data_IF_373371365141
#
_entry.id   IF_373371365141
#
_cell.length_a   1.000
_cell.length_b   1.000
_cell.length_c   1.000
_cell.angle_alpha   90.00
_cell.angle_beta   90.00
_cell.angle_gamma   90.00
#
_symmetry.space_group_name_H-M   'P 1'
#
loop_
_entity.id
_entity.type
_entity.pdbx_description
1 polymer ?
#
# COMPACT_ATOMS: atom_id res chain seq x y z
N UNK A 1 -31.25 -32.37 -0.86
CA UNK A 1 -32.00 -31.99 0.09
C UNK A 1 -31.17 -30.52 0.83
N UNK A 2 -31.44 -30.11 0.26
CA UNK A 2 -32.49 -28.82 1.04
C UNK A 2 -31.58 -28.15 2.16
N UNK A 3 -31.25 -27.34 2.67
CA UNK A 3 -31.02 -25.82 3.06
C UNK A 3 -31.89 -25.46 4.37
N UNK A 4 -31.55 -24.72 5.31
CA UNK A 4 -30.32 -23.65 5.59
C UNK A 4 -29.93 -22.75 6.62
N UNK A 5 -29.15 -22.01 6.75
CA UNK A 5 -28.66 -20.68 7.95
C UNK A 5 -27.64 -21.46 8.78
N UNK A 6 -26.89 -20.75 9.52
CA UNK A 6 -26.45 -19.21 10.02
C UNK A 6 -25.59 -19.24 9.93
N UNK A 7 -25.16 -17.56 9.85
CA UNK A 7 -23.53 -16.95 9.81
C UNK A 7 -23.58 -16.44 11.11
N UNK A 8 -22.45 -16.62 11.81
CA UNK A 8 -22.24 -16.19 13.28
C UNK A 8 -21.10 -14.70 13.07
N UNK A 9 -21.31 -13.48 12.70
CA UNK A 9 -20.44 -12.32 12.40
C UNK A 9 -20.26 -11.62 13.79
N UNK A 10 -19.11 -11.23 14.13
CA UNK A 10 -18.68 -10.77 15.42
C UNK A 10 -19.00 -9.43 15.48
N UNK A 11 -19.96 -8.82 16.40
CA UNK A 11 -20.05 -7.57 16.74
C UNK A 11 -18.78 -6.95 17.58
N UNK A 12 -18.45 -5.96 17.29
CA UNK A 12 -17.46 -5.29 17.99
C UNK A 12 -18.19 -3.84 18.48
N UNK A 13 -18.85 -3.84 19.92
CA UNK A 13 -19.79 -2.86 19.86
C UNK A 13 -18.76 -1.47 20.45
N UNK A 14 -18.39 -0.29 19.38
CA UNK A 14 -18.01 0.84 19.59
C UNK A 14 -19.45 1.75 19.79
N UNK A 15 -18.83 2.60 21.18
CA UNK A 15 -19.98 3.29 21.67
C UNK A 15 -19.40 4.97 20.60
N UNK A 16 -19.91 5.27 19.83
CA UNK A 16 -20.06 6.37 19.00
C UNK A 16 -21.45 7.45 20.31
N UNK A 17 -20.92 8.41 20.72
CA UNK A 17 -21.74 9.19 21.51
C UNK A 17 -22.00 10.16 20.07
N UNK A 18 -23.23 9.87 19.38
CA UNK A 18 -23.72 11.31 18.31
C UNK A 18 -24.34 12.11 19.37
N UNK A 19 -23.60 13.15 19.35
CA UNK A 19 -24.28 14.52 19.88
C UNK A 19 -24.99 14.76 18.64
N UNK A 20 -26.32 14.74 18.32
CA UNK A 20 -27.22 14.93 17.63
C UNK A 20 -27.60 16.61 18.56
N UNK A 21 -27.25 17.45 17.64
CA UNK A 21 -27.99 19.13 17.67
C UNK A 21 -29.58 19.05 17.63
N UNK A 22 -30.68 18.44 18.36
CA UNK A 22 -31.90 18.92 17.89
C UNK A 22 -31.94 20.29 18.38
N UNK A 23 -32.37 21.04 17.25
CA UNK A 23 -32.29 22.58 16.80
C UNK A 23 -33.85 22.77 17.23
N UNK A 24 -34.51 22.88 18.65
CA UNK A 24 -35.62 23.35 19.05
C UNK A 24 -35.77 24.53 18.96
N UNK A 25 -36.50 24.65 17.77
CA UNK A 25 -37.42 26.13 17.24
C UNK A 25 -38.39 26.36 17.98
N UNK A 26 -38.15 27.76 18.42
CA UNK A 26 -38.77 28.88 19.52
C UNK A 26 -39.96 29.06 18.67
N UNK A 27 -40.96 27.84 18.98
CA UNK A 27 -42.65 28.31 18.68
C UNK A 27 -42.91 29.51 19.51
N UNK A 28 -43.24 30.79 19.19
CA UNK A 28 -43.44 31.67 20.46
C UNK A 28 -45.20 30.47 20.49
N UNK A 29 -45.57 30.78 21.77
CA UNK A 29 -46.97 30.42 22.34
C UNK A 29 -46.88 31.48 23.34
N UNK A 30 -48.29 31.93 23.13
CA UNK A 30 -48.83 32.40 24.19
C UNK A 30 -49.36 31.40 25.03
N UNK A 31 -49.53 32.22 27.13
CA UNK A 31 -49.85 30.85 27.64
C UNK A 31 -50.84 31.64 27.55
N UNK A 32 -52.26 31.17 27.87
CA UNK A 32 -53.13 31.85 28.50
C UNK A 32 -53.63 31.61 29.96
N UNK A 33 -53.71 32.70 30.70
CA UNK A 33 -53.77 32.90 32.31
C UNK A 33 -55.13 31.52 32.43
N UNK A 34 -54.30 31.06 33.74
CA UNK A 34 -54.89 30.53 34.28
C UNK A 34 -55.72 30.83 35.34
N UNK A 35 -56.84 30.53 35.69
CA UNK A 35 -57.49 31.22 37.05
C UNK A 35 -57.98 29.85 38.14
N UNK A 36 -58.45 30.66 39.29
CA UNK A 36 -59.20 29.33 40.29
C UNK A 36 -57.72 28.68 40.99
N UNK A 37 -58.30 29.10 42.38
CA UNK A 37 -59.15 29.81 43.23
C UNK A 37 -58.25 29.82 45.15
N UNK A 38 -59.02 30.66 45.58
CA UNK A 38 -58.85 31.10 47.04
C UNK A 38 -59.86 30.18 47.80
N UNK A 39 -58.46 29.32 49.03
CA UNK A 39 -58.89 29.20 50.01
C UNK A 39 -57.70 29.58 50.93
N UNK A 40 -58.55 30.41 51.58
CA UNK A 40 -58.36 31.20 53.17
C UNK A 40 -57.66 30.08 54.37
N UNK A 41 -56.48 30.20 54.59
CA UNK A 41 -55.83 29.49 55.61
C UNK A 41 -54.78 30.25 56.18
N UNK A 42 -54.64 30.94 57.89
CA UNK A 42 -53.33 31.65 58.09
C UNK A 42 -52.29 30.63 58.25
N UNK A 43 -50.63 30.65 56.95
CA UNK A 43 -49.25 30.59 57.98
C UNK A 43 -48.74 31.29 56.54
N UNK A 44 -48.26 32.16 56.91
CA UNK A 44 -47.03 33.23 56.64
C UNK A 44 -45.98 31.90 55.99
N UNK A 45 -45.72 31.63 54.49
CA UNK A 45 -44.98 30.65 53.97
C UNK A 45 -44.00 32.14 52.91
N UNK A 46 -43.01 32.14 53.76
CA UNK A 46 -41.72 32.89 52.80
C UNK A 46 -41.32 32.31 51.51
N UNK A 47 -42.30 32.84 50.63
CA UNK A 47 -41.72 32.09 49.64
C UNK A 47 -40.21 32.79 49.44
N UNK A 48 -39.46 32.22 49.46
CA UNK A 48 -38.15 32.72 48.37
C UNK A 48 -38.05 32.68 47.20
N UNK A 49 -38.21 33.22 46.42
CA UNK A 49 -37.89 33.63 44.65
C UNK A 49 -36.69 33.67 44.60
N UNK A 50 -36.40 32.32 44.05
CA UNK A 50 -35.40 31.70 43.54
C UNK A 50 -34.95 32.70 42.33
N UNK A 51 -34.89 33.96 42.18
CA UNK A 51 -34.69 34.30 40.79
C UNK A 51 -33.68 33.55 40.51
N UNK A 52 -33.43 32.90 39.32
CA UNK A 52 -32.73 32.58 38.50
C UNK A 52 -32.54 33.71 37.57
N UNK A 53 -31.24 34.28 37.82
CA UNK A 53 -29.70 35.09 36.85
C UNK A 53 -29.91 34.19 35.17
N UNK A 54 -30.40 34.39 34.30
CA UNK A 54 -29.88 34.06 33.41
C UNK A 54 -28.64 34.98 32.55
N UNK A 55 -27.75 34.88 33.19
CA UNK A 55 -27.00 35.45 32.70
C UNK A 55 -26.32 35.73 31.23
N UNK A 56 -26.02 36.39 30.22
CA UNK A 56 -26.07 36.14 28.64
C UNK A 56 -24.37 35.45 28.59
N UNK A 57 -24.06 34.24 28.64
CA UNK A 57 -22.50 33.92 28.38
C UNK A 57 -22.36 34.34 27.09
N UNK A 58 -21.23 34.96 26.92
CA UNK A 58 -20.38 35.11 25.83
C UNK A 58 -20.05 33.78 24.66
N UNK A 59 -20.77 34.24 23.42
CA UNK A 59 -20.85 33.25 22.36
C UNK A 59 -19.17 32.98 22.14
N UNK A 60 -18.89 31.77 22.24
CA UNK A 60 -17.72 30.65 21.57
C UNK A 60 -17.34 30.90 20.23
N UNK A 61 -16.32 31.64 19.89
CA UNK A 61 -15.25 31.64 18.84
C UNK A 61 -14.91 30.75 18.51
N UNK A 62 -14.99 29.81 17.17
CA UNK A 62 -14.46 28.83 16.61
C UNK A 62 -13.08 28.75 16.69
N UNK A 63 -12.36 28.07 17.37
CA UNK A 63 -10.93 27.72 17.65
C UNK A 63 -10.38 27.29 16.41
N UNK A 64 -10.90 26.00 16.19
CA UNK A 64 -10.47 25.17 15.25
C UNK A 64 -10.80 25.55 13.41
N UNK A 65 -10.04 25.84 12.60
CA UNK A 65 -10.19 26.32 11.22
C UNK A 65 -9.82 25.20 10.58
N UNK A 66 -9.96 24.63 9.15
CA UNK A 66 -9.46 24.21 8.36
C UNK A 66 -8.08 25.10 7.91
N UNK A 67 -6.97 24.96 7.62
CA UNK A 67 -5.94 25.61 7.12
C UNK A 67 -6.16 25.46 5.99
N UNK A 68 -6.21 27.06 5.23
CA UNK A 68 -6.53 27.47 3.71
C UNK A 68 -5.20 27.59 3.30
N UNK A 69 -4.42 27.39 2.18
CA UNK A 69 -3.23 28.11 1.40
C UNK A 69 -3.92 28.83 0.36
N UNK A 70 -3.56 29.92 0.57
CA UNK A 70 -3.83 31.34 -0.83
C UNK A 70 -3.24 30.71 -1.60
N UNK A 71 -3.22 31.06 -3.33
CA UNK A 71 -2.15 31.60 -4.34
C UNK A 71 -0.99 31.72 -4.13
N UNK A 72 -0.75 33.35 -2.81
CA UNK A 72 -0.23 34.04 -2.89
C UNK A 72 0.64 33.75 -1.69
N UNK A 73 0.19 32.80 -0.95
CA UNK A 73 1.08 32.12 0.31
C UNK A 73 1.71 30.95 -0.76
N UNK A 74 1.34 30.50 -1.13
CA UNK A 74 2.05 28.89 -2.72
C UNK A 74 3.74 30.21 -2.90
N UNK A 75 2.87 31.19 -3.68
CA UNK A 75 4.28 31.72 -4.23
C UNK A 75 5.35 32.22 -3.66
N UNK A 76 5.07 32.66 -2.14
CA UNK A 76 6.28 33.14 -1.21
C UNK A 76 6.48 31.85 -0.56
N UNK A 77 6.03 30.96 -0.22
CA UNK A 77 6.64 29.34 -0.04
C UNK A 77 7.72 28.81 -1.08
N UNK A 78 7.87 28.91 -2.53
CA UNK A 78 8.23 28.97 -3.45
C UNK A 78 9.20 29.53 -3.87
N UNK A 79 9.52 31.15 -3.08
CA UNK A 79 10.57 32.16 -2.98
C UNK A 79 11.74 31.75 -2.18
N UNK A 80 11.01 30.88 -0.72
CA UNK A 80 11.85 30.71 0.26
C UNK A 80 12.26 29.60 0.19
N UNK A 81 11.98 28.37 -0.92
CA UNK A 81 12.49 27.10 -1.11
C UNK A 81 13.31 27.59 -1.76
N UNK A 82 13.21 28.14 -3.03
CA UNK A 82 14.39 28.62 -3.59
C UNK A 82 16.13 29.23 -3.35
N UNK A 83 14.84 30.29 -2.22
CA UNK A 83 16.54 30.89 -1.45
C UNK A 83 16.95 29.82 -0.71
N UNK A 84 16.24 29.07 0.26
CA UNK A 84 16.69 28.24 0.99
C UNK A 84 17.25 26.99 0.28
N UNK A 85 17.31 26.79 -0.52
CA UNK A 85 17.59 25.58 -1.56
C UNK A 85 19.78 26.10 -1.97
N UNK A 86 19.46 27.59 -2.15
CA UNK A 86 20.69 28.41 -2.52
C UNK A 86 21.46 28.15 -1.25
N UNK A 87 21.26 28.27 0.04
CA UNK A 87 21.82 28.20 1.44
C UNK A 87 22.25 27.21 1.50
N UNK A 88 21.34 25.91 1.31
CA UNK A 88 21.42 24.43 1.21
C UNK A 88 23.11 24.14 0.47
N UNK A 89 22.91 24.06 -0.87
CA UNK A 89 23.86 24.39 -1.91
C UNK A 89 25.14 24.88 -1.06
N UNK A 90 25.23 26.37 -0.71
CA UNK A 90 26.36 26.76 -0.05
C UNK A 90 26.88 26.28 1.46
N UNK A 91 25.91 25.72 1.82
CA UNK A 91 26.56 25.05 3.07
C UNK A 91 27.04 23.61 2.76
N UNK A 92 26.49 22.88 1.93
CA UNK A 92 27.47 21.85 1.81
C UNK A 92 28.35 21.77 0.76
N UNK A 93 28.73 23.17 0.20
CA UNK A 93 29.42 23.20 -0.70
C UNK A 93 29.66 23.04 -2.33
N UNK A 94 28.18 22.81 -2.44
CA UNK A 94 27.76 21.98 -3.92
C UNK A 94 27.00 23.49 -5.34
N UNK A 95 27.21 23.12 -5.82
CA UNK A 95 26.96 24.41 -6.77
C UNK A 95 25.10 24.15 -6.91
N UNK A 96 24.88 25.67 -6.67
CA UNK A 96 23.16 25.65 -6.60
C UNK A 96 22.23 25.45 -7.93
N UNK A 97 22.94 25.28 -8.83
CA UNK A 97 22.19 25.15 -10.38
C UNK A 97 21.99 23.62 -10.57
N UNK A 98 23.21 22.90 -10.46
CA UNK A 98 23.81 21.48 -10.64
C UNK A 98 22.67 20.78 -9.46
N UNK A 99 21.92 21.35 -8.04
CA UNK A 99 21.65 20.88 -7.16
C UNK A 99 20.42 20.33 -7.40
N UNK A 100 20.00 18.65 -6.99
CA UNK A 100 19.01 18.11 -7.30
C UNK A 100 18.27 17.86 -5.89
N UNK A 101 17.24 17.37 -6.21
CA UNK A 101 16.35 16.96 -4.43
C UNK A 101 16.67 15.71 -4.21
N UNK A 102 17.23 14.66 -4.91
CA UNK A 102 18.10 13.86 -4.02
C UNK A 102 19.33 14.38 -3.13
N UNK A 103 19.96 15.33 -3.72
CA UNK A 103 21.11 15.97 -2.49
C UNK A 103 20.09 17.41 -1.45
N UNK A 104 19.43 17.48 -1.86
CA UNK A 104 18.33 17.77 -0.82
C UNK A 104 18.60 17.44 0.62
N UNK A 105 17.46 16.23 -0.07
CA UNK A 105 17.52 15.03 0.83
C UNK A 105 18.85 14.35 1.75
N UNK A 106 19.68 14.13 1.25
CA UNK A 106 20.95 13.51 1.57
C UNK A 106 21.39 14.91 2.76
N UNK A 107 21.59 15.87 1.51
CA UNK A 107 21.95 16.93 2.78
C UNK A 107 21.30 17.07 4.02
N UNK A 108 19.75 17.12 4.13
CA UNK A 108 18.87 17.35 5.16
C UNK A 108 18.99 16.14 6.33
N UNK A 109 19.26 15.03 5.79
CA UNK A 109 19.25 13.91 6.49
C UNK A 109 20.98 13.86 7.29
N UNK A 110 21.82 14.29 6.56
CA UNK A 110 23.04 14.63 7.38
C UNK A 110 23.21 16.00 8.56
N UNK A 111 22.46 17.07 8.02
CA UNK A 111 22.34 18.17 8.83
C UNK A 111 21.26 18.18 10.15
N UNK A 112 19.86 17.72 9.70
CA UNK A 112 19.47 16.79 10.78
C UNK A 112 18.86 15.28 11.23
N UNK A 113 19.90 14.48 11.76
CA UNK A 113 19.96 13.19 11.50
C UNK A 113 18.90 13.05 12.20
N UNK A 114 17.70 12.07 12.22
CA UNK A 114 16.71 11.68 12.61
C UNK A 114 16.19 10.22 12.87
N UNK A 115 15.89 9.54 13.77
CA UNK A 115 16.29 8.40 13.93
C UNK A 115 14.70 7.44 14.00
N UNK A 116 13.63 8.94 13.68
CA UNK A 116 12.20 8.10 13.34
C UNK A 116 11.78 6.77 12.71
N UNK A 117 11.07 6.27 12.83
CA UNK A 117 10.93 4.74 12.26
C UNK A 117 10.28 5.28 10.92
N UNK A 118 9.15 6.57 11.02
CA UNK A 118 8.00 7.13 9.94
C UNK A 118 8.90 7.87 9.13
N UNK A 119 8.65 7.72 8.57
CA UNK A 119 9.28 8.54 7.29
C UNK A 119 8.82 9.82 7.04
N UNK A 120 7.93 10.28 6.96
CA UNK A 120 6.37 11.27 6.93
C UNK A 120 7.16 12.32 7.77
N UNK A 121 7.60 11.84 8.97
CA UNK A 121 7.92 12.48 10.44
C UNK A 121 9.28 13.24 10.65
N UNK A 122 9.81 12.74 9.90
CA UNK A 122 11.19 13.14 9.56
C UNK A 122 11.75 14.71 9.17
N UNK A 123 12.19 15.39 9.50
CA UNK A 123 12.78 16.94 8.51
C UNK A 123 12.96 16.11 7.06
N UNK A 124 11.49 17.28 6.28
CA UNK A 124 11.72 17.14 4.89
C UNK A 124 11.57 18.92 4.18
N UNK A 125 13.00 19.03 3.11
CA UNK A 125 12.57 19.81 2.36
C UNK A 125 12.10 19.79 0.92
N UNK A 126 10.98 20.24 0.85
CA UNK A 126 10.67 19.65 -0.44
C UNK A 126 9.99 21.04 -1.40
N UNK A 127 9.36 20.63 -2.21
CA UNK A 127 9.10 21.57 -3.01
C UNK A 127 7.49 21.96 -2.50
N UNK A 128 6.99 23.41 -2.50
CA UNK A 128 5.91 23.70 -1.93
C UNK A 128 4.40 22.70 -2.80
N UNK A 129 4.75 22.24 -3.82
CA UNK A 129 3.08 21.60 -4.74
C UNK A 129 3.45 20.16 -3.82
N UNK A 130 4.15 19.52 -3.89
CA UNK A 130 4.53 18.16 -2.92
C UNK A 130 4.15 18.20 -1.54
N UNK A 131 3.87 18.89 -1.06
CA UNK A 131 3.93 19.82 0.48
C UNK A 131 2.54 19.45 0.92
N UNK A 132 1.89 20.75 0.08
CA UNK A 132 0.66 21.14 0.24
C UNK A 132 0.06 20.71 -0.74
N UNK A 133 -1.48 19.64 0.12
CA UNK A 133 -2.70 19.49 -0.69
C UNK A 133 -3.31 20.02 -1.93
N UNK A 134 -3.46 19.98 -3.31
CA UNK A 134 -3.81 20.42 -4.40
C UNK A 134 -5.23 21.11 -3.75
N UNK A 135 -5.70 22.64 -3.56
CA UNK A 135 -6.94 22.94 -3.69
C UNK A 135 -7.54 23.50 -4.75
N UNK A 136 -8.80 23.49 -4.63
CA UNK A 136 -9.67 23.75 -6.31
C UNK A 136 -9.10 25.65 -6.29
N UNK A 137 -9.33 25.82 -7.11
CA UNK A 137 -9.41 27.69 -7.59
C UNK A 137 -10.64 27.95 -6.75
N UNK A 138 -11.10 29.49 -6.63
CA UNK A 138 -12.32 30.01 -6.41
C UNK A 138 -13.11 29.66 -7.74
N UNK A 139 -14.59 29.38 -7.69
CA UNK A 139 -15.09 28.79 -8.33
C UNK A 139 -15.93 29.73 -9.22
N UNK A 140 -16.26 31.02 -9.00
CA UNK A 140 -17.05 32.14 -8.93
C UNK A 140 -16.39 33.62 -9.55
N UNK A 141 -16.81 33.71 -10.65
CA UNK A 141 -15.97 35.85 -10.66
C UNK A 141 -16.86 36.68 -9.52
N UNK A 142 -16.10 37.46 -9.59
CA UNK A 142 -16.65 38.71 -8.78
C UNK A 142 -18.35 39.56 -8.88
N UNK A 143 -18.79 38.83 -10.56
CA UNK A 143 -20.08 39.06 -10.20
C UNK A 143 -21.02 38.09 -10.08
N UNK A 144 -20.32 36.85 -9.04
CA UNK A 144 -20.80 35.89 -8.39
C UNK A 144 -21.17 34.85 -9.24
N UNK A 145 -20.94 34.68 -10.57
CA UNK A 145 -21.56 33.51 -11.80
C UNK A 145 -20.72 32.63 -11.46
N UNK A 146 -20.81 31.33 -11.59
CA UNK A 146 -19.95 30.09 -11.79
C UNK A 146 -19.60 30.17 -12.98
N UNK A 147 -17.79 29.73 -13.25
CA UNK A 147 -17.58 29.26 -14.38
C UNK A 147 -17.78 28.15 -15.34
N UNK A 148 -17.76 27.01 -14.34
CA UNK A 148 -18.66 25.60 -14.92
C UNK A 148 -20.35 25.71 -14.83
N UNK A 149 -20.72 25.54 -16.17
CA UNK A 149 -22.21 24.92 -16.32
C UNK A 149 -22.37 23.96 -14.76
N UNK A 150 -21.56 23.13 -15.09
CA UNK A 150 -21.85 21.79 -13.86
C UNK A 150 -21.63 22.35 -12.75
N UNK A 151 -21.85 23.32 -12.05
CA UNK A 151 -21.57 23.63 -10.95
C UNK A 151 -22.20 23.51 -9.57
N UNK A 152 -23.59 23.35 -9.89
CA UNK A 152 -24.51 23.61 -9.18
C UNK A 152 -24.96 22.15 -8.58
N UNK A 153 -24.34 20.86 -9.40
CA UNK A 153 -24.05 19.13 -8.92
C UNK A 153 -23.03 19.19 -8.06
N UNK A 154 -22.47 20.07 -7.29
CA UNK A 154 -21.61 20.09 -6.76
C UNK A 154 -20.38 18.94 -6.55
N UNK A 155 -19.80 18.15 -7.28
CA UNK A 155 -19.23 17.54 -8.47
C UNK A 155 -18.51 18.12 -9.67
N UNK A 156 -18.66 19.14 -10.28
CA UNK A 156 -18.25 19.53 -11.53
C UNK A 156 -17.07 18.89 -12.75
N UNK A 157 -16.09 18.47 -11.78
CA UNK A 157 -15.36 18.07 -12.49
C UNK A 157 -15.32 16.71 -12.76
N UNK A 158 -15.82 15.55 -11.75
CA UNK A 158 -16.50 14.51 -11.86
C UNK A 158 -17.84 14.66 -12.98
N UNK A 159 -18.57 15.29 -13.01
CA UNK A 159 -19.85 14.85 -13.90
C UNK A 159 -19.35 15.64 -15.58
N UNK A 160 -18.37 16.53 -15.52
CA UNK A 160 -17.96 16.97 -16.59
C UNK A 160 -17.20 15.91 -17.34
N UNK A 161 -15.89 14.64 -16.54
CA UNK A 161 -15.61 14.19 -17.38
C UNK A 161 -16.51 12.50 -17.83
N UNK A 162 -17.66 12.57 -16.96
CA UNK A 162 -18.93 11.53 -17.36
C UNK A 162 -19.80 12.07 -18.48
N UNK A 163 -19.81 13.26 -18.66
CA UNK A 163 -20.48 13.79 -19.81
C UNK A 163 -19.48 13.93 -21.40
N UNK A 164 -18.15 13.84 -21.26
CA UNK A 164 -17.20 13.63 -22.49
C UNK A 164 -17.11 12.65 -22.66
N UNK A 165 -16.82 11.32 -21.55
CA UNK A 165 -17.10 10.11 -21.91
C UNK A 165 -18.32 9.56 -22.43
N UNK A 166 -19.33 9.93 -21.61
CA UNK A 166 -20.84 9.75 -22.74
C UNK A 166 -20.86 10.26 -24.48
N UNK A 167 -20.42 11.69 -24.55
CA UNK A 167 -20.49 12.80 -25.76
C UNK A 167 -19.38 11.76 -26.67
N UNK A 168 -18.31 10.83 -26.32
CA UNK A 168 -17.60 10.03 -26.95
C UNK A 168 -17.98 8.54 -27.28
N UNK A 169 -18.91 8.11 -26.37
CA UNK A 169 -19.57 6.80 -26.46
C UNK A 169 -20.61 6.95 -27.58
N UNK A 170 -22.03 8.30 -27.34
CA UNK A 170 -22.49 8.65 -28.45
C UNK A 170 -22.03 8.79 -30.18
N UNK A 171 -20.61 9.36 -30.21
CA UNK A 171 -20.07 9.55 -31.28
C UNK A 171 -19.94 8.64 -32.17
N UNK A 172 -19.58 7.44 -31.01
CA UNK A 172 -19.35 6.11 -31.77
C UNK A 172 -20.39 5.41 -32.31
N UNK A 173 -21.48 5.42 -31.31
CA UNK A 173 -22.48 4.77 -31.85
C UNK A 173 -23.11 5.17 -33.07
N UNK A 174 -23.02 6.58 -33.12
CA UNK A 174 -23.56 7.34 -34.82
C UNK A 174 -22.81 7.06 -35.65
N UNK A 175 -21.24 6.86 -35.66
CA UNK A 175 -20.49 6.19 -36.31
C UNK A 175 -20.92 4.50 -37.04
N UNK A 176 -20.80 3.75 -35.84
CA UNK A 176 -21.70 2.30 -35.98
C UNK A 176 -21.94 2.23 -37.19
N UNK A 177 -23.56 2.68 -36.91
CA UNK A 177 -24.28 3.06 -38.12
C UNK A 177 -23.75 2.79 -39.44
N UNK A 178 -22.99 3.15 -39.80
CA UNK A 178 -22.42 3.41 -40.98
C UNK A 178 -21.34 2.39 -41.78
N UNK A 179 -20.89 1.56 -41.15
CA UNK A 179 -19.13 0.83 -41.40
C UNK A 179 -19.62 -0.41 -40.70
N UNK A 180 -19.49 -1.79 -41.13
CA UNK A 180 -19.52 -3.39 -40.11
C UNK A 180 -17.61 -3.22 -39.78
N UNK A 181 -17.66 -4.01 -38.86
CA UNK A 181 -16.93 -4.31 -37.45
C UNK A 181 -15.61 -5.18 -38.23
N UNK A 182 -14.39 -4.68 -37.72
CA UNK A 182 -12.85 -5.33 -37.93
C UNK A 182 -12.25 -4.77 -36.32
N UNK A 183 -12.76 -6.00 -35.28
CA UNK A 183 -12.10 -6.14 -34.19
C UNK A 183 -10.71 -6.29 -33.92
N UNK A 184 -10.08 -5.30 -33.91
CA UNK A 184 -8.55 -6.11 -33.66
C UNK A 184 -8.37 -6.07 -31.92
N UNK A 185 -8.13 -7.24 -31.16
CA UNK A 185 -8.12 -7.08 -29.70
C UNK A 185 -6.59 -6.77 -28.99
N UNK A 186 -6.66 -5.52 -28.80
CA UNK A 186 -5.50 -4.94 -27.74
C UNK A 186 -4.86 -5.44 -26.49
N UNK A 187 -3.79 -5.80 -26.92
CA UNK A 187 -3.14 -6.37 -25.50
C UNK A 187 -3.11 -5.65 -24.63
N UNK A 188 -3.62 -5.70 -23.28
CA UNK A 188 -3.60 -5.22 -22.48
C UNK A 188 -3.05 -5.61 -20.95
N UNK A 189 -2.01 -6.38 -20.73
CA UNK A 189 -1.31 -7.23 -20.11
C UNK A 189 0.03 -6.24 -19.74
N UNK A 190 0.19 -6.19 -18.36
CA UNK A 190 0.58 -5.00 -17.72
C UNK A 190 -0.03 -2.76 -17.80
N UNK A 191 -1.25 -3.23 -17.96
CA UNK A 191 -1.94 -2.20 -17.64
C UNK A 191 -2.71 -2.11 -16.72
N UNK A 192 -3.57 -1.08 -15.89
CA UNK A 192 -4.49 -0.82 -14.92
C UNK A 192 -4.57 0.17 -14.92
N UNK A 193 -6.14 0.01 -14.63
CA UNK A 193 -7.05 1.42 -14.43
C UNK A 193 -6.45 2.53 -13.10
N UNK A 194 -6.70 3.48 -13.00
CA UNK A 194 -6.71 4.34 -12.23
C UNK A 194 -7.30 4.09 -11.20
N UNK A 195 -6.59 4.18 -9.91
CA UNK A 195 -7.20 3.47 -8.41
C UNK A 195 -8.15 4.76 -8.16
N UNK A 196 -9.61 4.93 -7.19
CA UNK A 196 -10.16 5.78 -6.94
C UNK A 196 -9.36 7.14 -6.04
N UNK A 197 -8.00 6.70 -5.53
CA UNK A 197 -7.22 7.83 -4.29
C UNK A 197 -6.90 8.88 -5.90
N UNK A 198 -6.11 8.16 -7.11
CA UNK A 198 -5.34 8.50 -7.95
C UNK A 198 -6.24 9.47 -8.80
N UNK A 199 -7.76 9.23 -8.98
CA UNK A 199 -8.92 9.69 -9.63
C UNK A 199 -9.16 10.79 -8.88
N UNK A 200 -9.66 10.93 -7.46
CA UNK A 200 -9.67 12.06 -6.46
C UNK A 200 -8.56 13.30 -6.58
N UNK A 201 -7.50 12.75 -6.56
CA UNK A 201 -6.38 13.54 -7.14
C UNK A 201 -6.38 14.21 -8.22
N UNK A 202 -7.06 14.17 -9.26
CA UNK A 202 -6.68 14.15 -10.89
C UNK A 202 -7.38 15.37 -10.96
N UNK A 203 -8.85 14.89 -10.33
CA UNK A 203 -10.13 15.55 -10.20
C UNK A 203 -10.16 16.97 -9.00
N UNK A 204 -9.40 16.51 -7.97
CA UNK A 204 -9.47 17.32 -6.97
C UNK A 204 -10.97 17.48 -6.12
N UNK A 205 -11.33 16.13 -6.36
CA UNK A 205 -13.28 15.98 -5.73
C UNK A 205 -12.98 14.97 -5.26
N UNK A 206 -13.82 15.02 -4.05
CA UNK A 206 -14.06 13.66 -3.21
C UNK A 206 -15.43 12.67 -3.99
N UNK A 207 -14.94 11.31 -4.06
CA UNK A 207 -15.63 10.77 -4.81
C UNK A 207 -16.13 9.58 -3.88
N UNK A 208 -17.58 8.85 -4.51
CA UNK A 208 -17.79 7.83 -3.62
C UNK A 208 -17.23 6.31 -4.79
N UNK A 209 -17.49 5.64 -4.23
CA UNK A 209 -17.09 4.57 -4.68
C UNK A 209 -17.95 3.94 -6.01
N UNK A 210 -19.27 4.12 -5.74
CA UNK A 210 -20.77 3.79 -6.94
C UNK A 210 -19.78 4.87 -8.04
N UNK A 211 -19.42 6.01 -7.51
CA UNK A 211 -19.49 7.19 -8.83
C UNK A 211 -17.86 6.19 -9.82
N UNK A 212 -17.28 6.24 -8.96
CA UNK A 212 -15.71 5.65 -8.98
C UNK A 212 -16.25 4.11 -10.43
N UNK A 213 -17.11 3.31 -9.46
CA UNK A 213 -17.73 2.21 -10.43
C UNK A 213 -18.11 2.31 -11.72
N UNK A 214 -19.04 3.34 -11.71
CA UNK A 214 -19.79 3.77 -12.64
C UNK A 214 -18.78 4.62 -13.93
N UNK A 215 -17.80 5.01 -13.61
CA UNK A 215 -16.97 5.93 -14.43
C UNK A 215 -16.17 4.79 -14.96
N UNK A 216 -15.44 3.72 -14.05
CA UNK A 216 -14.97 2.78 -15.06
C UNK A 216 -15.89 1.54 -15.80
N UNK A 217 -16.98 1.38 -15.40
CA UNK A 217 -18.14 0.66 -16.32
C UNK A 217 -18.35 1.14 -17.82
N UNK A 218 -18.21 3.03 -18.12
CA UNK A 218 -18.29 3.67 -18.65
C UNK A 218 -16.76 3.78 -19.93
N UNK A 219 -15.47 3.68 -19.07
CA UNK A 219 -14.33 3.36 -20.26
C UNK A 219 -14.24 1.92 -20.58
N UNK A 220 -14.95 1.00 -19.70
CA UNK A 220 -14.88 -0.50 -20.40
C UNK A 220 -15.89 -0.72 -21.32
N UNK A 221 -16.97 -0.24 -21.12
CA UNK A 221 -18.41 -0.12 -22.31
C UNK A 221 -17.35 0.53 -23.31
N UNK A 222 -16.66 1.72 -23.29
CA UNK A 222 -15.63 2.09 -24.32
C UNK A 222 -15.04 1.54 -25.27
N UNK A 223 -13.98 0.86 -24.35
CA UNK A 223 -13.24 -0.32 -25.08
C UNK A 223 -13.98 -1.54 -25.78
N UNK A 224 -14.96 -1.70 -25.55
CA UNK A 224 -15.61 -3.09 -26.14
C UNK A 224 -15.75 -2.42 -28.00
N UNK A 225 -16.16 -0.90 -28.00
CA UNK A 225 -16.46 -0.42 -29.37
C UNK A 225 -15.26 0.03 -29.95
N UNK A 226 -15.12 -0.03 -31.20
CA UNK A 226 -14.60 0.68 -32.00
C UNK A 226 -13.79 1.57 -31.82
N UNK A 227 -12.38 2.01 -30.94
CA UNK A 227 -11.89 3.21 -30.40
C UNK A 227 -11.39 3.76 -31.47
N UNK A 228 -11.10 5.54 -31.77
CA UNK A 228 -10.17 5.51 -32.96
C UNK A 228 -9.05 6.46 -31.63
N UNK A 229 -7.82 6.52 -32.29
CA UNK A 229 -7.13 6.91 -31.74
C UNK A 229 -7.11 7.86 -30.71
N UNK A 230 -7.80 8.80 -31.12
CA UNK A 230 -8.00 9.96 -30.28
C UNK A 230 -8.74 9.75 -28.76
N UNK A 231 -9.94 8.15 -29.23
CA UNK A 231 -10.51 7.96 -28.12
C UNK A 231 -9.67 7.05 -27.25
N UNK A 232 -8.12 6.64 -27.76
CA UNK A 232 -7.62 5.82 -27.39
C UNK A 232 -6.38 6.49 -26.10
N UNK A 233 -6.20 7.31 -26.71
CA UNK A 233 -5.24 8.68 -25.64
C UNK A 233 -6.08 9.22 -25.19
N UNK A 234 -7.19 9.35 -24.75
CA UNK A 234 -8.05 9.35 -23.70
C UNK A 234 -8.49 8.41 -22.55
N UNK A 235 -8.43 7.30 -23.43
CA UNK A 235 -8.72 5.96 -22.30
C UNK A 235 -7.60 6.06 -21.66
N UNK A 236 -5.60 6.39 -22.32
CA UNK A 236 -4.81 6.11 -22.01
C UNK A 236 -4.29 7.18 -20.59
N UNK A 237 -5.15 8.31 -20.57
CA UNK A 237 -4.76 9.37 -19.33
C UNK A 237 -5.49 8.87 -17.79
N UNK A 238 -6.41 7.14 -17.91
CA UNK A 238 -7.16 7.05 -17.04
C UNK A 238 -6.06 5.64 -16.71
N UNK A 239 -5.23 5.32 -17.15
CA UNK A 239 -4.12 4.12 -17.38
C UNK A 239 -3.22 4.27 -16.59
N UNK A 240 -2.69 3.06 -15.89
CA UNK A 240 -1.01 3.00 -15.46
C UNK A 240 -0.50 1.85 -15.32
N UNK A 241 0.58 2.28 -16.28
CA UNK A 241 1.50 1.08 -16.37
C UNK A 241 2.15 0.18 -14.88
N UNK A 242 1.81 -1.29 -15.14
CA UNK A 242 2.18 -2.24 -13.75
C UNK A 242 3.43 -2.83 -14.57
N UNK A 243 4.32 -2.72 -13.55
CA UNK A 243 5.75 -3.54 -13.74
C UNK A 243 5.56 -4.66 -13.12
N UNK A 244 5.10 -5.71 -14.51
CA UNK A 244 4.93 -6.64 -14.14
C UNK A 244 6.56 -7.60 -14.18
N UNK A 245 6.75 -7.81 -13.06
CA UNK A 245 8.28 -8.55 -12.25
C UNK A 245 8.13 -9.87 -12.56
N UNK A 246 9.54 -10.23 -13.52
CA UNK A 246 8.94 -11.59 -13.95
C UNK A 246 9.60 -12.46 -12.26
N UNK A 247 8.99 -13.77 -12.42
CA UNK A 247 9.06 -14.40 -11.84
C UNK A 247 10.69 -15.58 -11.73
N UNK A 248 10.95 -15.36 -12.95
CA UNK A 248 12.21 -15.78 -13.57
C UNK A 248 13.38 -15.47 -12.28
N UNK A 249 13.88 -17.09 -12.20
CA UNK A 249 15.29 -16.74 -10.85
C UNK A 249 16.34 -16.62 -11.77
N UNK A 250 17.68 -15.59 -10.86
CA UNK A 250 18.24 -15.15 -11.35
C UNK A 250 19.80 -16.15 -11.44
N UNK A 251 19.79 -16.55 -12.01
CA UNK A 251 21.31 -17.55 -12.36
C UNK A 251 22.49 -17.21 -11.91
N UNK A 252 23.21 -17.60 -11.05
CA UNK A 252 24.35 -16.98 -10.64
C UNK A 252 25.15 -17.43 -11.62
N UNK A 253 26.49 -16.54 -11.99
CA UNK A 253 27.55 -16.72 -12.66
C UNK A 253 28.71 -17.62 -12.04
N UNK A 254 28.50 -18.42 -13.66
CA UNK A 254 29.78 -19.35 -13.07
C UNK A 254 31.05 -19.36 -13.42
N UNK A 255 31.78 -19.68 -12.49
CA UNK A 255 33.46 -18.98 -11.50
C UNK A 255 34.37 -20.50 -11.58
N UNK A 256 35.62 -20.21 -11.94
CA UNK A 256 36.42 -21.08 -12.16
C UNK A 256 38.11 -20.88 -11.29
N UNK A 257 37.96 -22.21 -10.60
CA UNK A 257 39.15 -22.67 -9.62
C UNK A 257 40.30 -22.18 -9.98
N UNK A 258 41.44 -22.36 -9.84
CA UNK A 258 42.83 -22.37 -10.33
C UNK A 258 42.54 -23.36 -10.85
N UNK A 259 42.39 -24.66 -10.61
CA UNK A 259 42.39 -25.86 -11.33
C UNK A 259 41.54 -25.51 -12.82
N UNK A 260 41.02 -24.74 -13.12
CA UNK A 260 40.26 -24.73 -14.16
C UNK A 260 38.88 -24.88 -14.49
N UNK A 261 38.48 -25.55 -12.86
CA UNK A 261 37.42 -26.05 -12.90
C UNK A 261 36.02 -25.20 -12.42
N UNK A 262 34.98 -25.38 -13.33
CA UNK A 262 33.93 -24.56 -13.36
C UNK A 262 32.48 -24.87 -12.14
N UNK A 263 32.82 -23.77 -10.99
CA UNK A 263 31.94 -23.78 -9.76
C UNK A 263 30.55 -22.45 -10.21
N UNK A 264 29.48 -22.88 -9.03
CA UNK A 264 28.69 -22.31 -8.52
C UNK A 264 28.67 -21.75 -7.02
N UNK A 265 28.52 -20.82 -6.33
CA UNK A 265 28.47 -20.63 -5.08
C UNK A 265 26.70 -19.55 -4.59
N UNK A 266 26.36 -20.44 -4.34
CA UNK A 266 25.83 -19.75 -3.35
C UNK A 266 24.83 -20.06 -2.03
N UNK A 267 24.08 -19.14 -1.74
CA UNK A 267 23.63 -19.03 -0.63
C UNK A 267 22.03 -19.51 -0.11
N UNK A 268 22.13 -20.01 1.52
CA UNK A 268 20.91 -20.68 1.48
C UNK A 268 20.76 -20.60 3.48
N UNK A 269 19.24 -20.10 3.38
CA UNK A 269 18.72 -19.68 4.74
C UNK A 269 17.61 -20.11 5.50
N UNK A 270 17.86 -21.02 6.32
CA UNK A 270 16.42 -21.38 6.81
C UNK A 270 16.36 -21.36 8.24
N UNK A 271 15.62 -20.91 8.76
CA UNK A 271 15.55 -20.31 10.53
C UNK A 271 16.54 -19.63 11.04
N UNK A 272 17.39 -19.99 11.76
CA UNK A 272 18.86 -19.10 12.42
C UNK A 272 19.76 -19.88 11.61
N UNK A 273 19.67 -21.19 11.02
CA UNK A 273 20.93 -21.47 10.20
C UNK A 273 21.11 -20.99 8.68
N UNK A 274 22.61 -20.86 8.64
CA UNK A 274 22.82 -20.05 6.77
C UNK A 274 23.92 -21.13 6.65
N UNK A 275 23.70 -21.36 5.19
CA UNK A 275 24.76 -22.44 4.63
C UNK A 275 25.26 -21.62 3.24
N UNK A 276 26.09 -22.09 3.15
CA UNK A 276 27.00 -21.44 1.46
C UNK A 276 27.81 -22.58 0.86
N UNK A 277 26.88 -22.79 -0.07
CA UNK A 277 27.19 -24.02 -0.74
C UNK A 277 27.91 -24.01 -1.90
N UNK A 278 29.12 -24.50 -2.92
CA UNK A 278 30.28 -24.64 -3.25
C UNK A 278 29.83 -25.89 -4.69
N UNK A 279 28.79 -25.23 -5.64
CA UNK A 279 28.56 -26.65 -6.61
C UNK A 279 29.91 -27.04 -7.85
N UNK A 280 29.82 -28.31 -7.49
CA UNK A 280 31.23 -28.30 -9.54
C UNK A 280 30.38 -28.56 -10.50
N UNK A 281 30.72 -28.11 -11.68
CA UNK A 281 29.69 -28.91 -12.96
C UNK A 281 29.59 -30.41 -13.35
N UNK A 282 31.20 -30.29 -12.70
CA UNK A 282 31.80 -32.06 -12.96
C UNK A 282 32.17 -32.55 -11.80
N UNK A 283 31.60 -34.31 -11.12
CA UNK A 283 31.84 -34.32 -9.95
C UNK A 283 31.66 -35.52 -10.20
N UNK A 284 31.95 -36.45 -8.54
CA UNK A 284 31.69 -38.01 -8.37
C UNK A 284 30.88 -38.30 -7.37
N UNK A 285 29.83 -37.32 -6.93
CA UNK A 285 28.81 -37.06 -6.22
C UNK A 285 28.79 -36.69 -4.53
N UNK A 286 30.44 -36.34 -4.35
CA UNK A 286 31.17 -36.60 -3.26
C UNK A 286 30.71 -35.11 -2.91
N UNK A 287 29.68 -35.14 -1.39
CA UNK A 287 29.52 -34.08 -0.79
C UNK A 287 29.71 -33.51 0.27
N UNK A 288 30.71 -32.96 1.02
CA UNK A 288 31.15 -32.43 1.74
C UNK A 288 30.58 -31.14 2.87
N UNK A 289 30.14 -31.19 4.23
CA UNK A 289 29.61 -30.14 5.28
C UNK A 289 30.33 -30.31 6.20
N UNK A 290 31.24 -28.83 6.57
CA UNK A 290 32.20 -28.01 7.20
C UNK A 290 33.50 -29.04 7.31
N UNK A 291 33.84 -29.62 5.90
CA UNK A 291 35.26 -30.44 6.15
C UNK A 291 35.05 -32.11 6.31
N UNK A 292 33.71 -32.31 6.53
CA UNK A 292 33.40 -33.70 7.05
C UNK A 292 32.16 -34.26 5.67
N UNK A 293 32.41 -35.56 5.90
CA UNK A 293 31.09 -36.37 4.72
C UNK A 293 29.90 -36.07 5.16
N UNK A 294 29.00 -36.21 4.38
CA UNK A 294 27.25 -35.65 4.52
C UNK A 294 27.08 -36.89 5.35
N UNK A 295 27.30 -38.04 5.21
CA UNK A 295 26.83 -39.17 6.03
C UNK A 295 27.13 -39.10 7.30
N UNK A 296 28.37 -38.91 7.60
CA UNK A 296 28.83 -38.82 9.00
C UNK A 296 28.13 -37.12 9.85
N UNK A 297 28.15 -36.11 9.10
CA UNK A 297 27.88 -34.82 9.37
C UNK A 297 25.88 -35.09 9.94
N UNK A 298 25.35 -35.84 8.63
CA UNK A 298 23.98 -36.12 8.99
C UNK A 298 24.04 -37.59 9.33
N UNK A 299 23.64 -38.03 10.53
CA UNK A 299 23.52 -39.21 10.47
C UNK A 299 21.89 -39.92 10.64
N UNK A 300 20.72 -38.53 10.52
CA UNK A 300 19.44 -39.28 10.33
C UNK A 300 19.43 -39.49 8.66
N UNK A 301 18.50 -39.86 8.28
CA UNK A 301 17.86 -40.61 6.85
C UNK A 301 17.35 -38.72 6.40
N UNK A 302 16.42 -38.73 7.26
CA UNK A 302 15.55 -37.42 6.52
C UNK A 302 15.90 -36.11 6.37
N UNK A 303 17.57 -35.71 7.18
CA UNK A 303 18.47 -34.56 6.36
C UNK A 303 19.00 -35.44 5.08
N UNK A 304 19.84 -36.41 5.18
CA UNK A 304 19.92 -37.01 3.86
C UNK A 304 19.23 -36.73 2.96
N UNK A 305 17.59 -37.27 2.85
CA UNK A 305 16.97 -37.06 2.01
C UNK A 305 16.37 -35.61 1.44
N UNK A 306 16.77 -34.44 2.29
CA UNK A 306 16.55 -33.10 1.82
C UNK A 306 17.32 -32.52 1.11
N UNK A 307 19.30 -33.45 1.38
CA UNK A 307 20.15 -33.17 0.65
C UNK A 307 20.12 -33.49 -0.95
N UNK A 308 19.14 -34.96 -0.79
CA UNK A 308 19.58 -35.83 -2.33
C UNK A 308 18.37 -34.56 -3.01
N UNK A 309 17.14 -34.19 -2.60
CA UNK A 309 16.25 -33.83 -3.61
C UNK A 309 16.24 -32.84 -4.66
N UNK A 310 17.37 -32.03 -4.62
CA UNK A 310 17.39 -31.36 -6.18
C UNK A 310 18.08 -32.09 -6.40
N UNK A 311 18.70 -33.07 -6.49
CA UNK A 311 19.52 -33.56 -7.81
C UNK A 311 18.79 -34.48 -7.89
N UNK A 312 17.85 -35.25 -7.37
CA UNK A 312 16.72 -36.25 -7.51
C UNK A 312 15.67 -35.61 -8.51
N UNK A 313 15.37 -34.84 -8.40
CA UNK A 313 14.61 -33.85 -9.18
C UNK A 313 15.05 -33.08 -10.79
N UNK A 314 16.07 -33.21 -10.80
CA UNK A 314 17.04 -33.15 -11.76
C UNK A 314 17.52 -34.30 -12.77
N UNK A 315 17.28 -35.57 -12.31
CA UNK A 315 18.05 -36.53 -12.84
C UNK A 315 19.41 -36.82 -12.93
N UNK A 316 20.27 -35.68 -11.86
CA UNK A 316 21.70 -35.67 -11.51
C UNK A 316 22.20 -36.22 -10.19
N UNK A 317 21.86 -37.20 -9.76
CA UNK A 317 22.46 -37.95 -8.82
C UNK A 317 23.68 -37.85 -9.28
N UNK A 318 25.05 -38.18 -8.71
CA UNK A 318 26.33 -38.44 -8.63
C UNK A 318 26.86 -37.37 -10.02
N UNK A 319 26.46 -36.84 -10.77
CA UNK A 319 27.20 -35.80 -11.28
C UNK A 319 27.99 -34.78 -10.85
N UNK A 320 27.66 -34.26 -10.24
CA UNK A 320 28.25 -32.65 -9.22
C UNK A 320 28.74 -33.07 -8.05
N UNK A 321 29.93 -32.81 -7.61
CA UNK A 321 30.74 -32.26 -6.49
C UNK A 321 30.45 -31.30 -5.50
N UNK A 322 29.80 -31.38 -4.17
CA UNK A 322 29.27 -30.25 -3.26
C UNK A 322 30.92 -29.85 -2.82
N UNK A 323 30.80 -29.08 -2.13
CA UNK A 323 31.44 -28.30 -1.09
C UNK A 323 30.60 -27.26 -0.30
N UNK A 324 30.01 -27.65 1.20
CA UNK A 324 29.31 -26.41 2.06
C UNK A 324 29.73 -25.97 3.34
N UNK A 325 29.84 -24.67 3.37
CA UNK A 325 29.80 -24.74 4.45
C UNK A 325 28.60 -24.11 5.34
N UNK A 326 27.89 -24.66 6.70
CA UNK A 326 26.63 -24.49 7.78
C UNK A 326 27.57 -24.13 8.67
N UNK A 327 26.72 -23.37 9.62
CA UNK A 327 26.33 -22.37 10.44
C UNK A 327 24.98 -21.70 11.30
N UNK A 328 24.76 -22.12 12.41
CA UNK A 328 24.42 -21.94 13.47
C UNK A 328 22.74 -22.73 13.29
N UNK A 329 21.99 -22.49 13.81
CA UNK A 329 20.61 -23.41 13.66
C UNK A 329 20.77 -24.69 14.73
N UNK A 330 20.04 -25.83 14.26
CA UNK A 330 19.82 -27.14 14.03
C UNK A 330 19.58 -28.30 13.13
N UNK A 331 19.88 -29.55 13.11
CA UNK A 331 20.38 -30.44 12.37
C UNK A 331 19.30 -30.47 11.06
N UNK A 332 17.64 -30.10 11.20
CA UNK A 332 16.97 -30.15 10.02
C UNK A 332 16.94 -28.85 9.59
N UNK A 333 17.33 -27.60 10.25
CA UNK A 333 17.38 -26.37 9.64
C UNK A 333 18.57 -26.62 8.85
N UNK A 334 19.40 -26.99 9.09
CA UNK A 334 21.06 -26.98 8.32
C UNK A 334 20.63 -27.71 7.34
N UNK A 335 19.85 -28.43 7.35
CA UNK A 335 19.43 -29.98 6.05
C UNK A 335 18.84 -28.71 4.98
N UNK A 336 18.25 -28.25 5.32
CA UNK A 336 17.09 -27.54 4.94
C UNK A 336 17.67 -26.14 4.54
N UNK A 337 18.66 -25.40 4.86
CA UNK A 337 19.60 -24.94 4.21
C UNK A 337 20.37 -24.80 3.34
N UNK A 338 21.43 -25.80 3.45
CA UNK A 338 21.87 -25.95 2.52
C UNK A 338 21.26 -26.67 0.95
N UNK A 339 20.07 -27.34 1.34
CA UNK A 339 19.04 -28.04 0.07
C UNK A 339 19.04 -26.83 -0.80
N UNK A 340 18.86 -25.56 -0.08
CA UNK A 340 17.90 -24.43 -0.72
C UNK A 340 19.52 -23.96 -1.30
N UNK A 341 20.73 -23.55 -0.86
CA UNK A 341 21.45 -23.10 -1.46
C UNK A 341 22.11 -24.24 -2.75
N UNK A 342 22.06 -25.37 -2.49
CA UNK A 342 22.56 -26.18 -3.38
C UNK A 342 21.34 -26.01 -4.52
N UNK A 343 20.13 -26.34 -3.95
CA UNK A 343 19.23 -26.40 -5.49
C UNK A 343 19.40 -24.57 -6.58
N UNK A 344 19.83 -23.28 -5.59
CA UNK A 344 20.34 -22.47 -6.10
C UNK A 344 21.53 -22.46 -7.36
N UNK A 345 22.38 -23.04 -6.52
CA UNK A 345 24.24 -23.25 -7.29
C UNK A 345 23.94 -23.65 -8.65
N UNK A 346 22.86 -25.23 -8.42
CA UNK A 346 22.60 -26.05 -9.72
C UNK A 346 21.71 -25.42 -10.69
N UNK A 347 21.15 -23.95 -10.48
CA UNK A 347 20.72 -23.33 -11.75
C UNK A 347 21.83 -23.18 -12.40
N UNK A 348 22.68 -22.33 -12.44
CA UNK A 348 23.79 -22.21 -13.45
C UNK A 348 24.01 -23.42 -14.36
N UNK A 349 23.96 -24.43 -13.70
CA UNK A 349 24.45 -25.90 -14.90
C UNK A 349 23.25 -26.66 -15.20
N UNK A 350 21.81 -25.51 -15.66
CA UNK A 350 20.28 -26.39 -15.80
C UNK A 350 19.92 -25.42 -16.57
N UNK A 351 19.05 -25.91 -17.59
CA UNK A 351 18.00 -25.66 -18.63
C UNK A 351 16.96 -24.23 -17.92
N UNK A 352 16.78 -23.78 -18.47
CA UNK A 352 15.74 -22.64 -18.34
C UNK A 352 14.03 -22.98 -17.64
N UNK A 353 13.70 -24.11 -18.44
CA UNK A 353 12.80 -24.68 -18.12
C UNK A 353 12.82 -25.30 -16.83
N UNK A 354 13.86 -26.14 -16.57
CA UNK A 354 14.21 -27.02 -15.18
C UNK A 354 14.17 -26.27 -14.38
N UNK A 355 14.65 -24.76 -14.27
CA UNK A 355 14.77 -23.98 -13.44
C UNK A 355 13.70 -23.57 -12.84
N UNK A 356 12.44 -23.15 -14.22
CA UNK A 356 11.00 -23.14 -13.86
C UNK A 356 10.02 -24.42 -12.88
N UNK A 357 10.55 -25.94 -13.43
CA UNK A 357 10.01 -26.78 -12.29
C UNK A 357 10.86 -26.54 -11.04
N UNK A 358 12.06 -26.31 -10.85
CA UNK A 358 12.64 -26.35 -9.41
C UNK A 358 11.68 -25.22 -8.85
N UNK A 359 11.28 -24.06 -9.22
CA UNK A 359 10.98 -23.00 -8.56
C UNK A 359 9.09 -23.15 -8.39
N UNK A 360 8.58 -23.90 -9.33
CA UNK A 360 7.17 -24.65 -8.76
C UNK A 360 7.45 -25.58 -8.06
N UNK A 361 8.19 -26.75 -7.54
CA UNK A 361 8.54 -27.79 -6.68
C UNK A 361 8.52 -27.02 -5.52
N UNK A 362 9.16 -25.26 -5.00
CA UNK A 362 9.72 -24.70 -3.96
C UNK A 362 10.89 -24.78 -3.82
N UNK A 363 11.79 -25.74 -4.29
CA UNK A 363 13.35 -25.79 -4.21
C UNK A 363 13.87 -24.45 -3.96
N UNK A 364 13.54 -23.40 -4.86
CA UNK A 364 14.36 -22.02 -4.84
C UNK A 364 13.65 -21.29 -3.91
N UNK A 365 12.59 -21.25 -3.15
CA UNK A 365 11.63 -20.10 -2.46
C UNK A 365 12.05 -20.38 -0.85
N UNK A 366 12.97 -19.26 -0.38
CA UNK A 366 13.17 -19.36 1.26
C UNK A 366 11.95 -19.64 1.98
N UNK A 367 12.22 -20.52 2.82
CA UNK A 367 11.31 -20.72 3.60
C UNK A 367 10.81 -19.71 4.99
N UNK A 368 9.78 -18.95 4.86
CA UNK A 368 9.10 -17.76 5.54
C UNK A 368 9.11 -18.13 7.24
N UNK A 369 9.04 -19.24 7.50
CA UNK A 369 8.63 -20.08 8.63
C UNK A 369 9.72 -20.01 9.74
N UNK A 370 9.57 -18.80 10.32
CA UNK A 370 10.43 -18.66 11.74
C UNK A 370 9.58 -18.73 13.01
N UNK A 371 10.33 -19.14 14.21
CA UNK A 371 9.79 -18.90 15.53
C UNK A 371 8.92 -17.94 16.00
N UNK A 372 7.82 -17.81 16.04
CA UNK A 372 7.26 -16.62 16.29
C UNK A 372 7.45 -16.15 18.39
N UNK A 373 7.60 -14.99 18.30
CA UNK A 373 7.44 -14.64 19.67
C UNK A 373 6.71 -14.87 20.53
N UNK A 374 6.79 -14.92 22.03
CA UNK A 374 5.83 -15.20 22.87
C UNK A 374 5.31 -13.73 23.01
N UNK A 375 3.96 -13.54 23.45
CA UNK A 375 3.46 -12.24 24.30
C UNK A 375 3.51 -12.31 25.53
N UNK A 376 3.53 -10.69 26.18
CA UNK A 376 3.58 -11.10 27.77
C UNK A 376 1.85 -11.10 27.85
N UNK A 377 1.38 -12.04 29.34
CA UNK A 377 0.03 -12.03 29.57
C UNK A 377 -0.37 -14.01 28.94
N UNK A 378 0.60 -14.56 28.22
CA UNK A 378 0.18 -15.84 27.42
C UNK A 378 1.66 -16.71 28.04
N UNK A 379 1.24 -18.07 27.88
CA UNK A 379 1.83 -19.00 28.36
C UNK A 379 2.82 -19.40 27.27
N UNK A 380 2.35 -19.17 26.06
CA UNK A 380 3.10 -19.08 24.87
C UNK A 380 3.53 -18.21 23.66
N UNK A 381 3.80 -18.61 22.44
CA UNK A 381 3.51 -17.76 21.14
C UNK A 381 1.72 -17.25 21.07
N UNK A 382 1.40 -18.42 21.40
CA UNK A 382 -0.52 -18.47 20.93
C UNK A 382 -1.00 -19.08 22.09
N UNK A 383 -0.51 -20.07 22.53
CA UNK A 383 -1.22 -20.98 23.83
C UNK A 383 -0.98 -19.96 24.90
N UNK A 384 -2.32 -19.69 25.66
CA UNK A 384 -2.85 -19.31 26.34
C UNK A 384 -2.98 -19.47 27.69
N UNK A 385 -2.64 -18.91 29.30
CA UNK A 385 -2.90 -19.41 30.38
C UNK A 385 -4.18 -20.07 29.97
N UNK A 386 -4.32 -21.17 31.76
CA UNK A 386 -5.69 -21.59 31.58
C UNK A 386 -6.24 -20.58 32.43
N UNK A 387 -7.61 -20.80 31.38
CA UNK A 387 -8.71 -19.40 31.95
C UNK A 387 -9.84 -19.99 32.86
N UNK A 388 -9.62 -19.42 33.88
CA UNK A 388 -10.96 -19.83 35.14
C UNK A 388 -11.97 -19.04 34.92
N UNK A 389 -13.43 -19.74 34.66
CA UNK A 389 -14.43 -18.89 34.42
C UNK A 389 -14.76 -18.27 35.89
N UNK A 390 -14.97 -19.09 37.14
CA UNK A 390 -15.15 -19.27 38.33
C UNK A 390 -14.79 -18.32 39.72
#
# INVERSE_FOLDING_TARGET
>A
MAAPCVSCGGTLSYRFFLVGRVSLARRQGLWQTAAAGLQTGARSQILRLIHTTVVMTKKSVPASRRETYTEDFIKKQIEEFNIGKRHLANMMGEDPETFTQEDIDRAIVYLFPSGLFEKRARPIMKHPEQIFPKQRAIQWGEDGRPFHFLFYTGKQSYYSLMHEVYGKLLQIEKRKDLLPEKREMKDLIGSRWLIKEELEEMLVEKLSDQDYMQFIRLLEKLLTLQCEPAEEEFVHKFRRSVAIQSKKQLIEPVQYDEQGRAFSASEGKRKTAKAEALVYEHGSGRITVNGADYLLYFPITQDREQLMFPFHFLDRLGKHDVTCTVSGGGRSAQAGAIRLAMAKALCSFVTEDEVEWMRQAGLLTTDPRVRERKKPGQEGARRKFTWKKR
#
